data_IF_735266540485
#
_entry.id   IF_735266540485
#
_cell.length_a   1.000
_cell.length_b   1.000
_cell.length_c   1.000
_cell.angle_alpha   90.00
_cell.angle_beta   90.00
_cell.angle_gamma   90.00
#
_symmetry.space_group_name_H-M   'P 1'
#
loop_
_entity.id
_entity.type
_entity.pdbx_description
1 polymer ?
#
# COMPACT_ATOMS: atom_id res chain seq x y z
N UNK A 1 10.29 -12.96 1.28
CA UNK A 1 8.85 -12.64 0.54
C UNK A 1 8.41 -12.82 -0.60
N UNK A 2 7.24 -13.35 -0.87
CA UNK A 2 6.39 -13.40 -2.06
C UNK A 2 5.50 -12.64 -2.36
N UNK A 3 5.79 -11.25 -2.57
CA UNK A 3 4.73 -9.94 -2.45
C UNK A 3 3.06 -10.23 -3.90
N UNK A 4 3.51 -11.09 -4.84
CA UNK A 4 3.03 -11.32 -5.99
C UNK A 4 1.83 -12.57 -5.87
N UNK A 5 2.39 -13.58 -4.80
CA UNK A 5 1.61 -15.02 -4.05
C UNK A 5 1.06 -14.66 -3.50
N UNK A 6 1.69 -13.91 -2.36
CA UNK A 6 1.09 -13.85 -0.90
C UNK A 6 0.70 -12.16 -1.18
N UNK A 7 -0.52 -11.73 -1.42
CA UNK A 7 -1.14 -10.42 -1.70
C UNK A 7 -0.60 -9.10 -0.49
N UNK A 8 0.05 -9.25 0.18
CA UNK A 8 0.38 -8.77 1.73
C UNK A 8 0.45 -7.12 1.35
N UNK A 9 0.77 -6.61 0.07
CA UNK A 9 0.52 -5.37 -0.47
C UNK A 9 -1.02 -4.79 -0.54
N UNK A 10 -1.63 -5.25 -0.52
CA UNK A 10 -3.00 -5.11 -0.98
C UNK A 10 -3.69 -4.60 0.76
N UNK A 11 -2.59 -5.19 1.90
CA UNK A 11 -3.28 -4.88 3.29
C UNK A 11 -2.96 -3.40 3.82
N UNK A 12 -4.31 -2.69 4.28
CA UNK A 12 -4.27 -1.40 4.55
C UNK A 12 -3.83 -0.97 5.81
N UNK A 13 -3.22 -0.38 6.41
CA UNK A 13 -3.19 0.38 8.19
C UNK A 13 -4.62 1.42 7.89
N UNK A 14 -4.94 1.67 9.28
CA UNK A 14 -6.38 2.27 9.42
C UNK A 14 -6.48 3.16 8.74
N UNK A 15 -7.69 3.89 8.64
CA UNK A 15 -7.84 5.35 7.70
C UNK A 15 -7.46 5.00 6.45
N UNK A 16 -7.25 3.91 5.88
CA UNK A 16 -7.02 3.90 4.44
C UNK A 16 -5.48 4.05 4.69
N UNK A 17 -4.51 4.27 5.49
CA UNK A 17 -3.18 4.69 5.42
C UNK A 17 -2.43 3.78 4.89
N UNK A 18 -1.32 4.06 4.13
CA UNK A 18 -0.03 3.02 3.77
C UNK A 18 0.73 2.82 5.25
N UNK A 19 0.94 1.29 5.21
CA UNK A 19 1.26 0.84 6.50
C UNK A 19 2.71 0.25 6.18
N UNK A 20 3.79 0.08 6.96
CA UNK A 20 4.46 -1.32 6.43
C UNK A 20 4.88 -1.73 5.59
N UNK A 21 5.61 -2.13 4.73
CA UNK A 21 5.79 -3.19 3.62
C UNK A 21 7.40 -4.35 3.79
N UNK A 22 6.97 -5.36 4.14
CA UNK A 22 8.46 -6.24 4.02
C UNK A 22 8.76 -6.76 3.25
N UNK A 23 8.78 -6.44 1.95
CA UNK A 23 9.70 -6.98 0.44
C UNK A 23 10.72 -5.58 0.46
N UNK A 24 11.97 -6.17 -0.23
CA UNK A 24 12.34 -5.02 -0.64
C UNK A 24 12.41 -3.60 -1.13
N UNK A 25 12.29 -2.26 -0.80
CA UNK A 25 12.06 -1.09 -1.31
C UNK A 25 10.52 -0.84 -0.40
N UNK A 26 10.10 -1.60 0.71
CA UNK A 26 9.43 -1.47 1.82
C UNK A 26 8.04 -0.72 1.17
N UNK A 27 7.93 0.40 1.68
CA UNK A 27 6.26 1.15 1.13
C UNK A 27 5.98 1.66 0.26
N UNK A 28 7.23 1.84 -1.34
CA UNK A 28 7.48 2.25 -2.25
C UNK A 28 7.02 1.05 -2.70
N UNK A 29 7.56 -0.04 -2.94
CA UNK A 29 7.34 -1.16 -3.45
C UNK A 29 5.73 -1.66 -2.97
N UNK A 30 5.37 -1.44 -1.94
CA UNK A 30 3.57 -1.73 -2.09
C UNK A 30 3.13 -0.82 -2.83
N UNK A 31 3.44 0.06 -2.76
CA UNK A 31 2.52 1.48 -3.48
C UNK A 31 2.70 1.41 -5.20
N UNK A 32 3.73 0.61 -5.62
CA UNK A 32 3.55 0.45 -6.77
C UNK A 32 2.83 -0.85 -7.53
N UNK A 33 3.10 -2.03 -6.33
CA UNK A 33 2.28 -3.01 -7.09
C UNK A 33 0.87 -2.73 -6.72
N UNK A 34 -0.12 -1.51 -5.85
CA UNK A 34 -1.37 -1.17 -5.77
C UNK A 34 -0.98 -0.64 -7.19
N UNK A 35 -0.27 0.65 -7.38
CA UNK A 35 -0.59 1.25 -8.91
C UNK A 35 -0.61 0.19 -10.23
N UNK A 36 -0.05 -0.93 -9.91
CA UNK A 36 -0.01 -2.06 -11.20
C UNK A 36 -1.16 -2.76 -11.31
N UNK A 37 -1.63 -2.66 -10.10
CA UNK A 37 -3.48 -3.33 -9.49
C UNK A 37 -4.47 -2.15 -10.34
N UNK A 38 -4.00 -0.97 -10.41
CA UNK A 38 -5.00 0.13 -10.83
C UNK A 38 -6.15 0.39 -9.61
N UNK A 39 -5.17 0.23 -8.12
CA UNK A 39 -5.78 0.92 -6.96
C UNK A 39 -5.28 2.63 -7.01
N UNK A 40 -6.51 3.14 -6.73
CA UNK A 40 -6.54 4.54 -6.48
C UNK A 40 -6.24 4.62 -5.22
N UNK A 41 -4.97 5.36 -4.58
CA UNK A 41 -4.36 5.44 -3.66
C UNK A 41 -4.71 7.05 -3.37
N UNK A 42 -6.22 7.46 -2.79
CA UNK A 42 -6.36 8.62 -2.38
C UNK A 42 -4.86 9.35 -1.10
N UNK A 43 -4.52 10.57 -2.16
CA UNK A 43 -3.08 10.95 -1.06
C UNK A 43 -3.74 11.44 -0.20
N UNK A 44 -3.33 11.05 0.78
CA UNK A 44 -3.69 11.35 2.15
C UNK A 44 -3.62 12.79 3.11
N UNK A 45 -4.63 13.61 2.07
CA UNK A 45 -5.46 14.42 2.37
C UNK A 45 -5.68 14.53 3.98
N UNK A 46 -4.80 15.15 5.17
CA UNK A 46 -5.78 15.49 6.01
C UNK A 46 -6.90 16.11 6.03
N UNK A 47 -8.11 14.84 6.07
CA UNK A 47 -9.11 15.70 6.03
C UNK A 47 -9.48 16.11 7.67
N UNK A 48 -9.83 16.93 7.70
CA UNK A 48 -9.62 18.31 9.31
C UNK A 48 -11.04 17.47 9.36
N UNK A 49 -10.92 17.29 10.60
CA UNK A 49 -12.28 16.65 11.46
C UNK A 49 -12.83 17.96 11.81
#
# INVERSE_FOLDING_TARGET
PFPILVPCHRVLAAGGRIGGFSARGGAQTKLQLLAIEGAEIARQASLPL
#
